data_IF_676242794338
#
_entry.id   IF_676242794338
#
_cell.length_a   1.000
_cell.length_b   1.000
_cell.length_c   1.000
_cell.angle_alpha   90.00
_cell.angle_beta   90.00
_cell.angle_gamma   90.00
#
_symmetry.space_group_name_H-M   'P 1'
#
loop_
_entity.id
_entity.type
_entity.pdbx_description
1 polymer ?
#
# COMPACT_ATOMS: atom_id res chain seq x y z
N UNK A 1 38.11 11.66 57.59
CA UNK A 1 37.38 10.44 57.71
C UNK A 1 36.73 11.12 56.55
N UNK A 2 35.80 12.27 56.50
CA UNK A 2 35.03 12.73 55.63
C UNK A 2 34.77 12.30 54.30
N UNK A 3 36.37 12.87 54.06
CA UNK A 3 37.11 12.41 52.40
C UNK A 3 36.82 11.23 52.08
N UNK A 4 36.84 10.43 52.46
CA UNK A 4 36.85 8.62 51.82
C UNK A 4 35.67 8.59 51.56
N UNK A 5 34.27 8.85 52.74
CA UNK A 5 33.03 8.22 52.17
C UNK A 5 32.71 8.94 51.23
N UNK A 6 32.62 10.60 51.04
CA UNK A 6 32.40 11.09 49.80
C UNK A 6 33.01 10.43 48.82
N UNK A 7 34.24 9.92 48.66
CA UNK A 7 34.66 9.13 47.27
C UNK A 7 33.85 8.44 47.02
N UNK A 8 33.82 7.47 48.13
CA UNK A 8 33.03 6.07 47.90
C UNK A 8 31.27 6.20 47.27
N UNK A 9 30.61 7.68 47.92
CA UNK A 9 29.75 8.07 47.50
C UNK A 9 29.28 7.82 46.06
N UNK A 10 31.08 9.20 45.61
CA UNK A 10 30.78 9.31 44.19
C UNK A 10 30.91 8.47 43.14
N UNK A 11 31.70 7.08 43.65
CA UNK A 11 32.18 6.00 42.81
C UNK A 11 31.37 5.03 42.58
N UNK A 12 29.90 4.77 43.69
CA UNK A 12 28.89 4.03 43.70
C UNK A 12 27.57 5.10 42.97
N UNK A 13 27.82 6.24 42.55
CA UNK A 13 26.94 7.11 41.86
C UNK A 13 27.22 6.55 40.48
N UNK A 14 28.74 6.25 40.25
CA UNK A 14 28.84 6.66 38.80
C UNK A 14 28.59 4.93 38.35
N UNK A 15 28.59 4.07 38.83
CA UNK A 15 28.54 2.65 38.73
C UNK A 15 26.77 2.74 38.03
N UNK A 16 26.00 3.74 38.81
CA UNK A 16 24.18 3.26 38.61
C UNK A 16 24.12 3.98 36.75
N UNK A 17 24.69 4.93 36.46
CA UNK A 17 24.82 5.33 35.69
C UNK A 17 25.31 4.84 33.93
N UNK A 18 26.21 3.12 33.99
CA UNK A 18 26.21 2.39 32.53
C UNK A 18 25.14 1.55 32.96
N UNK A 19 24.07 1.23 33.16
CA UNK A 19 23.22 0.34 32.77
C UNK A 19 22.45 1.11 31.98
N UNK A 20 22.22 1.44 31.32
CA UNK A 20 21.62 2.16 29.90
C UNK A 20 21.92 1.39 29.13
N UNK A 21 20.94 0.23 29.11
CA UNK A 21 20.27 -0.65 28.02
C UNK A 21 19.98 0.06 26.83
N UNK A 22 21.00 0.10 26.20
CA UNK A 22 20.69 0.48 24.57
C UNK A 22 20.16 -0.55 24.48
N UNK A 23 18.89 -1.04 24.41
CA UNK A 23 17.64 -1.83 23.57
C UNK A 23 18.30 -1.22 22.10
N UNK A 24 19.25 -1.90 21.77
CA UNK A 24 19.20 -2.50 20.14
C UNK A 24 17.84 -2.96 19.82
N UNK A 25 16.98 -2.41 19.77
CA UNK A 25 15.76 -3.42 19.08
C UNK A 25 16.40 -3.65 17.16
N UNK A 26 17.05 -4.88 17.66
CA UNK A 26 17.50 -6.20 16.55
C UNK A 26 16.23 -5.86 15.85
N UNK A 27 16.39 -5.73 14.62
CA UNK A 27 15.27 -5.96 13.82
C UNK A 27 14.85 -6.78 13.69
N UNK A 28 13.84 -7.36 14.43
CA UNK A 28 13.22 -8.93 14.25
C UNK A 28 12.99 -9.70 12.50
N UNK A 29 13.94 -10.62 12.98
CA UNK A 29 14.33 -11.54 11.59
C UNK A 29 13.28 -12.18 11.56
N UNK A 30 12.83 -11.36 10.32
CA UNK A 30 10.99 -11.35 9.54
C UNK A 30 9.94 -12.11 10.23
N UNK A 31 8.56 -12.49 9.93
CA UNK A 31 7.79 -12.90 10.34
C UNK A 31 7.87 -14.27 9.90
N UNK A 32 7.35 -15.60 10.67
CA UNK A 32 7.43 -16.47 9.76
C UNK A 32 6.01 -17.17 10.60
N UNK A 33 5.58 -17.85 10.12
CA UNK A 33 4.17 -17.95 10.39
C UNK A 33 4.70 -19.47 11.49
N UNK A 34 5.61 -19.98 11.58
CA UNK A 34 6.37 -21.48 12.22
C UNK A 34 5.36 -21.90 13.09
N UNK A 35 5.87 -20.81 14.50
CA UNK A 35 4.97 -21.49 15.63
C UNK A 35 4.40 -20.26 16.12
N UNK A 36 3.72 -19.40 15.35
CA UNK A 36 2.65 -18.52 15.54
C UNK A 36 1.28 -18.96 15.15
N UNK A 37 0.40 -18.74 15.81
CA UNK A 37 -0.94 -19.10 15.53
C UNK A 37 -1.48 -17.52 14.72
N UNK A 38 -2.53 -18.17 13.94
CA UNK A 38 -2.67 -17.48 12.64
C UNK A 38 -3.32 -15.79 13.15
N UNK A 39 -3.61 -15.61 14.52
CA UNK A 39 -3.82 -14.61 15.42
C UNK A 39 -2.61 -13.83 15.80
N UNK A 40 -1.68 -14.46 16.04
CA UNK A 40 -0.13 -13.51 16.08
C UNK A 40 0.30 -13.64 15.18
N UNK A 41 0.10 -14.09 14.13
CA UNK A 41 0.49 -13.77 12.62
C UNK A 41 0.20 -12.21 12.32
N UNK A 42 -1.60 -12.30 12.31
CA UNK A 42 -2.08 -10.97 11.81
C UNK A 42 -1.45 -9.95 12.81
N UNK A 43 -1.63 -9.79 13.92
CA UNK A 43 -0.83 -9.57 14.71
C UNK A 43 -0.25 -8.74 14.92
N UNK A 44 1.14 -9.48 14.14
CA UNK A 44 2.62 -8.89 13.70
C UNK A 44 2.68 -8.48 12.46
N UNK A 45 1.49 -8.55 11.21
CA UNK A 45 1.50 -7.80 10.01
C UNK A 45 0.80 -6.53 10.55
N UNK A 46 -0.16 -6.32 11.46
CA UNK A 46 -0.74 -4.98 11.83
C UNK A 46 0.19 -3.91 12.62
N UNK A 47 1.00 -4.60 13.27
CA UNK A 47 1.94 -3.94 13.73
C UNK A 47 3.16 -3.27 13.23
N UNK A 48 3.53 -4.14 11.59
CA UNK A 48 4.69 -3.65 10.71
C UNK A 48 3.72 -2.95 9.61
N UNK A 49 2.35 -2.62 9.67
CA UNK A 49 1.80 -2.05 8.47
C UNK A 49 2.70 -0.62 8.32
N UNK A 50 2.89 -0.28 7.43
CA UNK A 50 3.64 0.86 6.96
C UNK A 50 3.03 2.27 7.56
N UNK A 51 1.58 1.85 7.34
CA UNK A 51 0.91 3.12 7.72
C UNK A 51 1.18 4.76 7.17
N UNK A 52 1.77 4.89 5.78
CA UNK A 52 2.08 6.22 5.24
C UNK A 52 0.96 7.73 5.18
N UNK A 53 1.77 8.21 6.06
CA UNK A 53 0.62 9.62 5.39
C UNK A 53 0.72 10.41 4.49
N UNK A 54 1.67 10.13 3.28
CA UNK A 54 1.98 10.60 2.23
C UNK A 54 3.04 9.79 1.51
N UNK A 55 2.65 9.63 0.36
CA UNK A 55 3.85 8.77 -1.36
C UNK A 55 3.72 9.94 -2.53
N UNK A 56 5.17 10.24 -2.71
CA UNK A 56 5.34 11.06 -4.05
C UNK A 56 7.12 9.61 -4.85
N UNK A 57 5.96 10.02 -6.09
CA UNK A 57 7.29 8.81 -6.43
C UNK A 57 7.14 9.53 -8.01
N UNK A 58 7.98 9.13 -9.35
CA UNK A 58 8.32 9.26 -10.65
C UNK A 58 7.85 7.82 -10.58
N UNK A 59 6.92 7.71 -11.84
CA UNK A 59 6.35 7.22 -12.32
C UNK A 59 6.43 6.61 -13.79
N UNK A 60 6.70 5.31 -14.16
CA UNK A 60 6.59 4.93 -15.68
C UNK A 60 4.90 4.01 -15.57
N UNK A 61 4.09 4.53 -16.21
CA UNK A 61 3.17 3.31 -15.98
C UNK A 61 3.12 2.69 -17.85
N UNK A 62 3.18 1.07 -17.72
CA UNK A 62 2.80 1.12 -19.02
C UNK A 62 1.70 0.11 -18.83
N UNK A 63 0.62 0.40 -19.84
CA UNK A 63 -1.02 -0.20 -19.67
C UNK A 63 -1.20 -0.64 -20.94
N UNK A 64 -1.46 -1.97 -21.13
CA UNK A 64 -2.11 -2.99 -22.04
C UNK A 64 -3.16 -3.44 -22.20
N UNK A 65 -4.67 -2.87 -23.04
CA UNK A 65 -5.57 -2.86 -22.94
C UNK A 65 -6.66 -4.29 -23.53
N UNK A 66 -5.45 -4.53 -24.73
CA UNK A 66 -6.00 -5.49 -25.98
C UNK A 66 -5.19 -7.09 -25.69
N UNK A 67 -3.82 -6.74 -25.27
CA UNK A 67 -3.02 -7.75 -25.72
C UNK A 67 -1.87 -7.81 -26.71
N UNK A 68 -2.39 -6.34 -26.73
CA UNK A 68 -1.50 -5.98 -28.29
C UNK A 68 0.03 -5.31 -28.12
N UNK A 69 0.35 -5.69 -26.48
CA UNK A 69 1.53 -4.93 -26.49
C UNK A 69 1.24 -3.11 -25.73
N UNK A 70 2.47 -2.86 -24.55
CA UNK A 70 1.90 -1.90 -23.85
C UNK A 70 1.87 -0.51 -24.48
N UNK A 71 1.30 0.22 -24.21
CA UNK A 71 0.85 1.90 -24.39
C UNK A 71 2.19 2.36 -22.76
N UNK A 72 3.40 2.95 -22.93
CA UNK A 72 4.34 3.50 -21.97
C UNK A 72 4.27 5.03 -21.50
N UNK A 73 3.82 5.67 -20.73
CA UNK A 73 3.55 6.94 -20.46
C UNK A 73 4.57 7.10 -18.98
N UNK A 74 5.07 8.29 -18.63
CA UNK A 74 6.20 8.62 -17.87
C UNK A 74 5.17 9.55 -17.04
N UNK A 75 5.11 9.93 -15.79
CA UNK A 75 4.77 11.22 -14.69
C UNK A 75 5.16 10.89 -13.39
N UNK A 76 3.81 11.23 -12.61
CA UNK A 76 3.86 11.24 -11.07
C UNK A 76 3.11 10.63 -10.22
N UNK A 77 3.37 9.16 -9.47
CA UNK A 77 2.01 9.22 -8.36
C UNK A 77 2.44 10.12 -7.08
N UNK A 78 0.96 10.98 -7.28
CA UNK A 78 0.94 10.99 -5.30
C UNK A 78 0.26 10.94 -4.67
N UNK A 79 0.07 10.82 -3.43
CA UNK A 79 -0.85 9.86 -2.53
C UNK A 79 -0.71 10.79 -1.16
N UNK A 80 -1.58 10.84 -0.45
CA UNK A 80 -1.87 11.60 0.74
C UNK A 80 -3.05 10.72 1.92
N UNK A 81 -2.95 10.04 2.34
CA UNK A 81 -3.82 9.19 3.38
C UNK A 81 -4.81 10.19 3.46
N UNK A 82 -6.18 9.06 3.36
CA UNK A 82 -7.63 9.62 3.47
C UNK A 82 -7.84 10.89 2.74
N UNK A 83 -7.20 11.57 2.12
CA UNK A 83 -7.11 12.81 0.87
C UNK A 83 -7.69 12.56 -0.03
N UNK A 84 -6.80 11.86 -1.07
CA UNK A 84 -6.63 12.05 -2.54
C UNK A 84 -5.09 10.53 -3.47
N UNK A 85 -5.31 10.34 -4.31
CA UNK A 85 -4.44 9.82 -5.12
C UNK A 85 -4.07 10.25 -6.35
N UNK A 86 -3.50 10.96 -6.85
CA UNK A 86 -3.01 11.65 -7.97
C UNK A 86 -1.98 10.78 -8.54
N UNK A 87 -2.53 11.03 -10.39
CA UNK A 87 -1.99 9.79 -11.42
C UNK A 87 -1.33 11.28 -12.67
N UNK A 88 -0.36 11.74 -12.16
CA UNK A 88 0.14 13.37 -13.64
C UNK A 88 0.45 12.43 -14.62
N UNK A 89 0.38 12.46 -15.72
CA UNK A 89 1.17 11.93 -16.98
C UNK A 89 1.14 13.20 -17.65
N UNK A 90 3.23 13.04 -17.76
CA UNK A 90 3.73 13.92 -18.05
C UNK A 90 5.14 13.66 -19.12
N UNK A 91 4.52 12.88 -20.42
CA UNK A 91 5.62 12.46 -21.23
C UNK A 91 6.95 13.19 -21.52
N UNK A 92 6.50 14.57 -22.04
CA UNK A 92 7.59 15.08 -22.03
C UNK A 92 8.02 16.79 -21.47
N UNK A 93 9.22 16.70 -21.10
CA UNK A 93 9.97 17.96 -20.63
C UNK A 93 8.97 18.02 -19.10
N UNK A 94 8.53 17.29 -18.16
CA UNK A 94 7.71 17.11 -17.40
C UNK A 94 6.09 18.32 -17.38
N UNK A 95 5.99 18.51 -18.77
CA UNK A 95 4.18 19.13 -19.17
C UNK A 95 3.15 18.13 -18.48
N UNK A 96 2.80 18.51 -17.63
CA UNK A 96 1.32 17.33 -17.77
C UNK A 96 0.29 17.54 -18.53
N UNK A 97 -0.07 16.71 -19.30
CA UNK A 97 -1.29 16.47 -20.42
C UNK A 97 -2.24 15.79 -19.84
N UNK A 98 -2.40 15.21 -18.93
CA UNK A 98 -3.32 14.50 -18.15
C UNK A 98 -3.47 14.07 -16.79
N UNK A 99 -4.15 13.89 -15.83
CA UNK A 99 -4.30 13.71 -14.09
C UNK A 99 -5.51 12.48 -13.97
N UNK A 100 -5.25 12.02 -13.28
CA UNK A 100 -6.31 11.11 -12.43
C UNK A 100 -6.15 11.70 -11.20
N UNK A 101 -7.09 11.95 -10.05
CA UNK A 101 -7.18 12.13 -9.31
C UNK A 101 -8.35 11.73 -8.61
N UNK A 102 -8.09 10.61 -7.31
CA UNK A 102 -8.94 9.79 -7.03
C UNK A 102 -9.05 10.31 -5.39
N UNK A 103 -10.37 10.51 -4.99
CA UNK A 103 -10.61 11.57 -3.46
C UNK A 103 -12.13 10.05 -3.36
N UNK A 104 -12.36 10.99 -2.26
CA UNK A 104 -13.28 10.20 -1.40
C UNK A 104 -14.76 10.45 -2.12
N UNK A 105 -14.85 11.32 -3.49
CA UNK A 105 -15.67 11.54 -4.29
C UNK A 105 -16.06 11.01 -5.31
N UNK A 106 -14.72 10.44 -5.70
CA UNK A 106 -15.21 9.55 -7.09
C UNK A 106 -13.87 9.56 -7.78
N UNK A 107 -13.55 9.23 -8.86
CA UNK A 107 -12.54 9.91 -9.65
C UNK A 107 -12.53 10.74 -10.82
N UNK A 108 -11.87 11.75 -11.27
CA UNK A 108 -11.44 12.92 -11.48
C UNK A 108 -10.94 12.41 -12.64
N UNK A 109 -10.89 12.50 -14.12
CA UNK A 109 -9.97 12.77 -15.28
C UNK A 109 -9.66 13.53 -15.88
N UNK A 110 -8.45 14.65 -16.10
CA UNK A 110 -7.93 15.80 -16.88
C UNK A 110 -7.57 15.30 -17.92
N UNK A 111 -8.14 15.85 -19.15
CA UNK A 111 -7.01 15.92 -20.29
C UNK A 111 -7.01 17.24 -20.62
N UNK A 112 -5.68 17.88 -19.95
CA UNK A 112 -5.22 19.26 -20.28
C UNK A 112 -5.23 19.65 -21.64
N UNK A 113 -4.78 18.68 -22.91
CA UNK A 113 -4.69 19.12 -23.69
C UNK A 113 -5.94 19.91 -24.62
N UNK A 114 -6.76 19.01 -24.17
CA UNK A 114 -8.13 19.25 -24.48
C UNK A 114 -9.16 19.65 -24.09
N UNK A 115 -8.51 20.06 -23.08
CA UNK A 115 -9.18 20.94 -21.92
C UNK A 115 -10.71 20.30 -21.83
N UNK A 116 -10.88 19.43 -21.38
CA UNK A 116 -12.28 18.01 -20.83
C UNK A 116 -11.36 17.50 -19.43
N UNK A 117 -12.23 17.20 -18.74
CA UNK A 117 -12.68 16.36 -17.65
C UNK A 117 -14.14 15.57 -17.73
N UNK A 118 -13.82 14.13 -16.70
CA UNK A 118 -14.90 13.64 -16.52
C UNK A 118 -14.45 12.84 -15.72
N UNK A 119 -15.83 13.11 -14.66
CA UNK A 119 -16.08 12.74 -12.88
C UNK A 119 -16.89 11.24 -13.40
N UNK A 120 -15.89 10.33 -12.54
CA UNK A 120 -16.78 8.83 -12.58
C UNK A 120 -16.74 8.33 -11.13
N UNK A 121 -17.99 8.25 -10.32
CA UNK A 121 -18.60 8.02 -9.42
C UNK A 121 -17.99 6.54 -9.31
N UNK A 122 -17.92 5.91 -7.71
CA UNK A 122 -17.34 4.99 -7.51
C UNK A 122 -18.32 3.94 -7.85
N UNK A 123 -19.68 4.18 -7.74
CA UNK A 123 -20.49 2.42 -8.05
C UNK A 123 -19.80 2.67 -10.04
N UNK A 124 -19.94 3.61 -10.13
CA UNK A 124 -20.11 3.19 -11.87
C UNK A 124 -18.41 2.31 -11.86
N UNK A 125 -17.20 2.94 -11.48
CA UNK A 125 -15.87 2.18 -11.18
C UNK A 125 -16.43 1.01 -10.69
N UNK A 126 -17.30 0.10 -9.77
CA UNK A 126 -17.77 -1.00 -9.15
C UNK A 126 -17.95 -1.66 -10.50
N UNK A 127 -19.43 -1.38 -11.29
CA UNK A 127 -19.65 -2.02 -12.00
C UNK A 127 -18.50 -2.02 -13.48
N UNK A 128 -17.40 -1.56 -13.78
CA UNK A 128 -17.29 -1.33 -14.61
C UNK A 128 -15.68 -2.54 -14.25
N UNK A 129 -15.38 -2.21 -13.19
CA UNK A 129 -14.23 -3.22 -12.35
C UNK A 129 -14.98 -4.89 -12.39
N UNK A 130 -15.53 -5.10 -12.11
CA UNK A 130 -16.76 -5.93 -11.48
C UNK A 130 -16.03 -6.38 -10.43
N UNK A 131 -15.31 -5.50 -9.30
CA UNK A 131 -14.66 -5.70 -8.37
C UNK A 131 -15.17 -4.20 -7.10
N UNK A 132 -15.25 -4.49 -5.51
CA UNK A 132 -15.70 -3.64 -4.70
C UNK A 132 -14.66 -2.31 -4.59
N UNK A 133 -15.03 -1.68 -5.29
CA UNK A 133 -13.45 -0.86 -5.11
C UNK A 133 -14.06 0.68 -4.45
N UNK A 134 -13.35 1.09 -3.85
CA UNK A 134 -13.90 2.75 -3.04
C UNK A 134 -12.65 3.05 -2.70
N UNK A 135 -12.44 4.40 -2.43
CA UNK A 135 -11.66 5.51 -2.14
C UNK A 135 -9.93 4.12 -0.98
N UNK A 136 -10.59 4.44 -0.45
CA UNK A 136 -10.17 3.11 0.65
C UNK A 136 -9.19 2.31 0.63
N UNK A 137 -10.04 1.52 -0.46
CA UNK A 137 -9.56 0.11 -0.63
C UNK A 137 -8.47 0.40 -1.86
N UNK A 138 -8.89 1.29 -3.07
CA UNK A 138 -7.90 1.43 -3.88
C UNK A 138 -6.52 2.48 -3.14
N UNK A 139 -7.12 3.17 -1.96
CA UNK A 139 -5.30 3.65 -1.51
C UNK A 139 -5.03 2.35 -0.72
N UNK A 140 -5.34 2.12 -0.17
CA UNK A 140 -4.60 0.69 0.64
C UNK A 140 -4.11 -0.41 -0.81
N UNK A 141 -4.26 -0.69 -1.84
CA UNK A 141 -3.97 -1.09 -3.07
C UNK A 141 -2.60 -0.41 -3.41
N UNK A 142 -2.62 0.85 -3.42
CA UNK A 142 -1.19 1.92 -3.76
C UNK A 142 -0.30 1.77 -2.75
N UNK A 143 -0.64 2.14 -1.42
CA UNK A 143 0.06 2.11 -0.20
C UNK A 143 0.48 0.59 0.13
N UNK A 144 0.11 -0.36 -0.67
CA UNK A 144 0.41 -1.85 -0.17
C UNK A 144 0.33 -2.43 1.10
N UNK A 145 -1.01 -2.17 1.44
CA UNK A 145 -1.12 -2.50 2.50
C UNK A 145 -2.67 -3.47 2.75
N UNK A 146 -2.75 -4.36 3.82
CA UNK A 146 -3.94 -5.18 3.82
C UNK A 146 -4.79 -4.20 4.25
N UNK A 147 -6.05 -4.76 4.27
CA UNK A 147 -7.47 -3.95 4.48
C UNK A 147 -8.56 -4.84 4.57
N UNK A 148 -9.32 -3.89 5.52
CA UNK A 148 -10.77 -5.32 5.40
C UNK A 148 -11.63 -3.99 4.76
N UNK A 149 -12.62 -4.31 4.08
CA UNK A 149 -13.87 -3.16 3.50
C UNK A 149 -14.35 -2.57 3.75
N UNK A 150 -14.73 -1.37 3.97
CA UNK A 150 -15.09 -0.60 5.14
C UNK A 150 -14.79 -0.03 6.13
N UNK A 151 -13.51 0.06 6.46
CA UNK A 151 -12.85 0.42 7.30
C UNK A 151 -11.10 1.03 6.86
N UNK A 152 -11.55 1.95 7.70
CA UNK A 152 -9.98 2.84 7.21
C UNK A 152 -8.84 2.63 7.85
N UNK A 153 -8.68 2.20 8.76
CA UNK A 153 -7.12 1.56 9.53
C UNK A 153 -7.74 0.17 10.15
N UNK A 154 -7.02 -0.95 10.05
CA UNK A 154 -6.70 -2.16 10.55
C UNK A 154 -6.69 -1.65 11.96
N UNK A 155 -6.95 -2.49 12.74
CA UNK A 155 -6.33 -3.04 14.50
C UNK A 155 -6.67 -4.11 14.92
N UNK A 156 -6.11 -4.58 15.65
CA UNK A 156 -5.66 -5.72 16.20
C UNK A 156 -7.36 -6.62 16.68
N UNK A 157 -8.56 -5.55 17.06
CA UNK A 157 -9.82 -5.99 17.22
C UNK A 157 -9.98 -6.72 15.80
N UNK A 158 -9.95 -6.06 14.36
CA UNK A 158 -9.81 -6.74 13.24
C UNK A 158 -9.64 -8.26 13.32
N UNK A 159 -8.30 -8.97 13.79
CA UNK A 159 -7.65 -10.20 13.61
C UNK A 159 -8.89 -11.28 13.13
N UNK A 160 -10.05 -11.68 13.65
CA UNK A 160 -10.65 -12.14 13.89
C UNK A 160 -11.74 -12.31 12.33
N UNK A 161 -11.69 -11.15 11.81
CA UNK A 161 -11.94 -11.06 10.38
C UNK A 161 -11.20 -12.04 9.24
N UNK A 162 -10.06 -12.18 9.98
CA UNK A 162 -9.48 -12.87 8.59
C UNK A 162 -9.12 -14.25 9.34
N UNK A 163 -8.44 -15.12 8.02
CA UNK A 163 -8.64 -16.65 7.91
C UNK A 163 -6.93 -16.94 7.65
N UNK A 164 -5.74 -17.48 7.98
CA UNK A 164 -4.43 -17.50 7.74
C UNK A 164 -3.99 -18.82 7.69
N UNK A 165 -3.88 -18.70 5.95
CA UNK A 165 -2.77 -20.33 5.93
C UNK A 165 -1.92 -20.24 5.47
N UNK A 166 -0.77 -21.01 5.68
CA UNK A 166 0.48 -20.91 5.26
C UNK A 166 0.17 -21.75 3.81
N UNK A 167 1.18 -21.16 2.85
CA UNK A 167 1.70 -21.52 1.94
C UNK A 167 2.86 -21.44 1.33
N UNK A 168 4.10 -22.76 1.78
CA UNK A 168 5.23 -22.69 1.43
C UNK A 168 6.05 -20.88 2.42
N UNK A 169 6.27 -20.62 1.38
CA UNK A 169 7.17 -19.15 2.14
C UNK A 169 6.27 -17.95 1.99
N UNK A 170 4.96 -18.51 1.67
CA UNK A 170 3.97 -17.51 2.00
C UNK A 170 2.95 -17.65 2.60
N UNK A 171 2.07 -16.91 3.24
CA UNK A 171 0.78 -16.58 4.00
C UNK A 171 -0.41 -16.40 3.10
N UNK A 172 -1.15 -17.14 2.75
CA UNK A 172 -2.72 -16.82 2.02
C UNK A 172 -3.59 -16.40 3.21
N UNK A 173 -3.92 -14.93 3.24
CA UNK A 173 -4.38 -14.45 3.81
C UNK A 173 -6.37 -14.14 3.51
N UNK A 174 -7.30 -14.43 4.30
CA UNK A 174 -8.59 -14.42 3.22
C UNK A 174 -9.50 -13.59 4.19
N UNK A 175 -10.32 -12.47 3.81
CA UNK A 175 -11.25 -11.93 4.46
C UNK A 175 -12.36 -13.08 4.62
N UNK A 176 -13.06 -12.96 5.82
CA UNK A 176 -14.43 -13.72 6.37
C UNK A 176 -15.49 -13.20 5.80
N UNK A 177 -16.49 -13.89 5.55
CA UNK A 177 -17.46 -13.63 5.49
C UNK A 177 -17.83 -12.26 3.88
N UNK A 178 -17.14 -12.14 3.27
CA UNK A 178 -17.61 -11.49 2.14
C UNK A 178 -18.33 -11.87 1.55
N UNK A 179 -19.26 -11.42 1.67
CA UNK A 179 -20.78 -11.57 1.05
C UNK A 179 -20.60 -11.31 -1.03
N UNK A 180 -20.09 -10.82 -1.11
CA UNK A 180 -20.45 -10.56 -3.08
C UNK A 180 -18.85 -10.91 -3.34
N UNK A 181 -17.86 -10.27 -2.71
CA UNK A 181 -16.25 -10.55 -3.09
C UNK A 181 -15.33 -11.04 -1.91
N UNK A 182 -14.27 -12.02 -2.31
CA UNK A 182 -13.46 -12.42 -2.04
C UNK A 182 -12.35 -11.57 -2.24
N UNK A 183 -11.93 -11.06 -0.66
CA UNK A 183 -10.34 -10.36 -0.39
C UNK A 183 -9.45 -11.42 0.07
N UNK A 184 -8.51 -11.61 -0.75
CA UNK A 184 -7.21 -12.49 -0.47
C UNK A 184 -5.86 -11.66 -0.60
N UNK A 185 -5.12 -11.54 0.15
CA UNK A 185 -3.53 -10.93 0.52
C UNK A 185 -2.91 -12.08 0.59
N UNK A 186 -1.76 -12.21 -0.41
CA UNK A 186 -0.18 -12.81 -0.17
C UNK A 186 0.91 -12.49 0.61
N UNK A 187 1.43 -12.84 1.69
CA UNK A 187 2.58 -11.87 2.48
C UNK A 187 3.37 -13.02 2.15
N UNK A 188 4.98 -12.33 2.13
CA UNK A 188 5.77 -13.32 2.70
C UNK A 188 6.32 -13.60 3.88
N UNK A 189 6.09 -15.08 4.10
CA UNK A 189 6.75 -15.74 5.90
C UNK A 189 7.70 -14.81 6.46
N UNK A 190 9.21 -14.40 5.66
CA UNK A 190 10.36 -14.70 6.31
C UNK A 190 10.21 -12.82 6.28
N UNK A 191 9.96 -11.57 5.75
CA UNK A 191 9.87 -10.62 5.69
C UNK A 191 8.34 -9.81 6.20
N UNK A 192 7.64 -10.73 6.24
CA UNK A 192 5.65 -10.09 5.89
C UNK A 192 5.68 -8.71 5.08
N UNK A 193 6.23 -8.63 4.03
CA UNK A 193 5.72 -7.57 3.31
C UNK A 193 4.58 -8.76 2.19
N UNK A 194 3.76 -7.90 1.81
CA UNK A 194 2.35 -8.49 0.96
C UNK A 194 3.02 -8.19 -0.47
N UNK A 195 2.95 -9.84 -0.95
CA UNK A 195 3.22 -9.24 -2.43
C UNK A 195 2.21 -9.47 -3.25
N UNK A 196 0.84 -9.68 -2.72
CA UNK A 196 -0.34 -10.16 -3.50
C UNK A 196 -1.82 -9.60 -2.97
N UNK A 197 -2.65 -8.65 -3.13
CA UNK A 197 -4.02 -8.52 -3.10
C UNK A 197 -4.96 -8.75 -4.01
N UNK A 198 -5.59 -9.45 -3.85
CA UNK A 198 -6.86 -10.15 -5.32
C UNK A 198 -8.29 -9.59 -4.58
N UNK A 199 -9.10 -9.19 -5.54
CA UNK A 199 -9.99 -8.62 -5.07
C UNK A 199 -11.01 -9.35 -6.24
N UNK A 200 -11.96 -10.15 -5.73
CA UNK A 200 -12.54 -11.45 -6.69
C UNK A 200 -14.45 -11.62 -6.78
N UNK A 201 -15.04 -11.29 -7.83
CA UNK A 201 -16.12 -11.36 -7.54
C UNK A 201 -16.64 -13.01 -7.26
N UNK A 202 -17.51 -13.08 -5.59
CA UNK A 202 -17.76 -14.48 -5.76
C UNK A 202 -18.50 -15.13 -6.18
N UNK A 203 -18.16 -16.61 -6.71
CA UNK A 203 -18.62 -17.43 -7.63
C UNK A 203 -18.16 -17.69 -9.38
N UNK A 204 -17.81 -16.14 -9.43
CA UNK A 204 -17.23 -16.02 -11.03
C UNK A 204 -15.90 -15.93 -11.05
N UNK A 205 -14.98 -15.66 -12.56
CA UNK A 205 -13.81 -15.45 -12.71
C UNK A 205 -13.18 -14.26 -12.83
N UNK A 206 -14.07 -13.00 -12.08
CA UNK A 206 -14.10 -11.97 -12.54
C UNK A 206 -13.06 -11.49 -11.38
N UNK A 207 -12.35 -10.40 -11.09
CA UNK A 207 -11.62 -9.81 -10.07
C UNK A 207 -10.25 -9.05 -11.16
N UNK A 208 -9.75 -8.83 -9.87
CA UNK A 208 -8.43 -7.74 -10.03
C UNK A 208 -7.22 -8.22 -9.36
N UNK A 209 -6.06 -8.54 -9.67
CA UNK A 209 -5.03 -9.05 -8.89
C UNK A 209 -4.07 -7.55 -8.98
N UNK A 210 -3.51 -7.85 -7.68
CA UNK A 210 -2.66 -6.46 -7.85
C UNK A 210 -1.29 -7.15 -6.91
N UNK A 211 -0.11 -7.28 -8.02
CA UNK A 211 0.65 -8.15 -7.62
C UNK A 211 2.37 -6.90 -7.67
N UNK A 212 2.97 -6.70 -6.45
CA UNK A 212 4.13 -5.90 -5.79
C UNK A 212 5.18 -6.65 -5.72
N UNK A 213 6.42 -5.72 -6.16
CA UNK A 213 7.67 -6.47 -6.12
C UNK A 213 8.88 -5.22 -6.22
N UNK A 214 9.70 -5.67 -6.17
CA UNK A 214 11.26 -4.75 -6.59
C UNK A 214 11.35 -3.87 -5.13
N UNK A 215 10.87 -4.07 -4.16
CA UNK A 215 11.05 -3.35 -2.54
C UNK A 215 12.15 -2.21 -2.52
N UNK A 216 12.15 -1.57 -2.28
CA UNK A 216 13.09 -0.79 -1.86
C UNK A 216 12.88 0.16 -0.52
N UNK A 217 13.63 0.22 0.01
CA UNK A 217 13.43 1.13 1.38
C UNK A 217 13.21 2.36 1.40
N UNK A 218 12.39 2.74 2.08
CA UNK A 218 11.29 4.33 2.24
C UNK A 218 11.11 4.65 3.46
N UNK A 219 12.01 5.77 4.14
CA UNK A 219 12.28 5.77 5.82
C UNK A 219 12.94 4.29 6.47
N UNK A 220 12.32 4.20 7.49
CA UNK A 220 12.42 2.83 7.97
C UNK A 220 11.56 1.59 7.23
N UNK A 221 10.75 1.33 6.72
CA UNK A 221 9.87 0.04 6.17
C UNK A 221 10.24 -0.04 4.54
N UNK A 222 9.71 -1.12 3.88
CA UNK A 222 10.00 -1.04 2.30
C UNK A 222 8.71 -0.41 1.93
N UNK A 223 8.73 -0.67 0.54
CA UNK A 223 7.93 0.05 -0.16
C UNK A 223 7.98 -0.53 -1.73
N UNK A 224 7.13 -1.37 -2.76
CA UNK A 224 6.80 -1.69 -3.77
C UNK A 224 7.43 -0.67 -4.78
N UNK A 225 8.75 -0.82 -5.78
CA UNK A 225 8.73 0.09 -6.76
C UNK A 225 8.15 -0.72 -8.06
N UNK A 226 7.74 -1.59 -8.07
CA UNK A 226 6.59 -2.38 -9.20
C UNK A 226 5.15 -2.53 -8.64
N UNK A 227 4.64 -2.58 -9.41
CA UNK A 227 2.92 -2.87 -8.96
C UNK A 227 2.65 -3.15 -10.25
N UNK A 228 1.95 -4.79 -10.51
CA UNK A 228 1.46 -4.77 -11.44
C UNK A 228 -0.19 -5.22 -11.53
N UNK A 229 -1.14 -4.67 -12.10
CA UNK A 229 -2.63 -4.43 -11.71
C UNK A 229 -3.07 -5.74 -13.12
N UNK A 230 -3.84 -6.19 -12.63
CA UNK A 230 -4.55 -6.99 -13.86
C UNK A 230 -6.13 -7.50 -13.76
N UNK A 231 -6.97 -7.64 -14.30
CA UNK A 231 -8.28 -7.61 -14.69
C UNK A 231 -8.47 -8.90 -14.89
N UNK A 232 -9.02 -9.99 -14.08
CA UNK A 232 -9.63 -11.08 -14.23
C UNK A 232 -10.54 -11.48 -15.15
N UNK A 233 -10.95 -12.09 -15.72
CA UNK A 233 -12.29 -12.71 -16.72
C UNK A 233 -12.44 -11.59 -17.69
N UNK A 234 -12.29 -10.59 -18.50
CA UNK A 234 -12.31 -10.24 -19.18
C UNK A 234 -12.07 -10.77 -20.40
N UNK A 235 -12.73 -10.40 -21.58
CA UNK A 235 -12.66 -11.27 -23.00
C UNK A 235 -11.41 -10.77 -23.32
N UNK A 236 -10.55 -9.45 -23.22
CA UNK A 236 -9.15 -9.38 -23.64
C UNK A 236 -8.40 -9.12 -21.95
N UNK A 237 -6.93 -9.57 -22.36
CA UNK A 237 -5.93 -9.14 -20.95
C UNK A 237 -6.29 -7.74 -20.55
N UNK A 238 -6.32 -7.61 -19.62
CA UNK A 238 -5.96 -5.79 -19.28
C UNK A 238 -5.05 -5.85 -18.01
N UNK A 239 -4.06 -5.13 -18.69
CA UNK A 239 -2.92 -4.86 -17.76
C UNK A 239 -2.61 -3.26 -17.28
N UNK A 240 -1.81 -3.33 -16.09
CA UNK A 240 -1.31 -2.04 -15.82
C UNK A 240 0.04 -2.09 -15.36
N UNK A 241 1.45 -1.81 -15.56
CA UNK A 241 2.21 -1.83 -15.03
C UNK A 241 2.82 -0.38 -14.36
N UNK A 242 3.14 -0.32 -13.09
CA UNK A 242 3.73 0.93 -12.70
C UNK A 242 5.21 0.56 -12.01
N UNK A 243 5.99 1.11 -12.71
CA UNK A 243 7.54 1.26 -12.32
C UNK A 243 7.17 2.55 -11.59
N UNK A 244 7.91 2.48 -9.97
CA UNK A 244 8.18 3.86 -9.13
C UNK A 244 10.05 4.04 -9.18
N UNK A 245 9.95 5.00 -9.14
CA UNK A 245 11.21 6.07 -8.48
C UNK A 245 11.36 6.69 -7.89
N UNK A 246 12.53 7.57 -7.29
CA UNK A 246 12.71 9.07 -6.26
C UNK A 246 11.00 8.74 -5.11
N UNK A 247 11.36 7.69 -4.68
CA UNK A 247 9.84 7.38 -3.60
C UNK A 247 10.55 8.37 -2.42
N UNK A 248 9.60 9.15 -1.91
CA UNK A 248 9.83 9.98 -0.94
C UNK A 248 8.01 10.07 -0.40
N UNK A 249 8.37 10.50 1.22
CA UNK A 249 6.93 10.73 2.07
C UNK A 249 6.84 12.07 2.05
N UNK A 250 7.64 13.18 1.30
CA UNK A 250 7.30 14.73 1.38
C UNK A 250 5.24 14.91 0.68
N UNK A 251 4.82 15.56 1.69
CA UNK A 251 3.65 16.26 1.80
C UNK A 251 3.16 17.10 1.46
N UNK A 252 4.27 18.27 1.07
CA UNK A 252 4.19 19.59 0.67
C UNK A 252 3.84 19.84 -0.28
N UNK A 253 2.75 19.30 -1.17
CA UNK A 253 2.10 19.68 -2.29
C UNK A 253 0.53 19.62 -2.44
N UNK A 254 0.01 20.36 -3.04
CA UNK A 254 -1.73 20.50 -3.05
C UNK A 254 -2.39 19.76 -3.40
N UNK A 255 -2.99 18.98 -2.69
CA UNK A 255 -3.95 17.85 -2.74
C UNK A 255 -5.25 17.96 -3.74
N UNK A 256 -5.53 19.20 -3.65
CA UNK A 256 -6.77 19.41 -4.83
C UNK A 256 -6.62 19.80 -5.65
N UNK A 257 -7.16 19.59 -7.41
CA UNK A 257 -7.11 20.62 -8.71
C UNK A 257 -8.08 20.92 -9.10
N UNK A 258 -8.35 22.72 -8.99
CA UNK A 258 -9.39 23.42 -9.34
C UNK A 258 -9.56 22.84 -10.43
N UNK A 259 -11.10 22.40 -10.73
CA UNK A 259 -11.80 22.07 -11.70
C UNK A 259 -12.20 23.46 -12.92
N UNK A 260 -11.37 23.31 -14.27
CA UNK A 260 -11.56 24.78 -15.13
C UNK A 260 -13.28 25.08 -14.88
N UNK A 261 -14.11 25.65 -14.64
CA UNK A 261 -15.06 26.27 -14.79
C UNK A 261 -15.55 26.33 -16.55
#
# INVERSE_FOLDING_TARGET
MMKRVCFYLFSALLIIFISSCSSTRSMKKGVSIGNLSESEYMEELISRSPGWDAITAKMSLAVDLNGKGPTKVNGTLRMKRDEVIQLSIAPFLGIEVARAEISPDGVLVMDRMNKRYVQVPFDELKNLAKADLDFHTLQALFMNEIFLPGKKVLTVCDISSFAVRPENENALIEVKNGKHFAYRFRTNTNDGLLKESHIGLSGTRYGINWRYDKFRPLEQKQFPASMTVSFEGAKQPVTAVFELSRLSTNKDWESHTEVPQ
#
